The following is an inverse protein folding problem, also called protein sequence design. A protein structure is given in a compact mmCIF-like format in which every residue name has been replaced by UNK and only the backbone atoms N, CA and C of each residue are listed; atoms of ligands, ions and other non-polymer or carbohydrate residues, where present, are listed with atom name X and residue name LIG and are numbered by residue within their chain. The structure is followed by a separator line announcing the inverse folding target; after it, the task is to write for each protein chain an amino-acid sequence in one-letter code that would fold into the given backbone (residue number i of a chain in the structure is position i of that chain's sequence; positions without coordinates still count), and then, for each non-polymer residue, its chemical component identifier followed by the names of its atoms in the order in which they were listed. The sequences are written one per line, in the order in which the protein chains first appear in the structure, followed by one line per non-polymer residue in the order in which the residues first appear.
data_IF_519149884419
#
_entry.id   IF_519149884419
#
_cell.length_a   1.000
_cell.length_b   1.000
_cell.length_c   1.000
_cell.angle_alpha   90.00
_cell.angle_beta   90.00
_cell.angle_gamma   90.00
#
_symmetry.space_group_name_H-M   'P 1'
#
loop_
_entity.id
_entity.type
_entity.pdbx_description
1 polymer ?
#
# COMPACT_ATOMS: atom_id res chain seq x y z
N UNK A 1 12.04 -6.94 -2.94
CA UNK A 1 10.82 -8.40 -3.23
C UNK A 1 10.20 -7.70 -4.50
N UNK A 2 9.45 -8.57 -5.13
CA UNK A 2 8.63 -8.37 -6.79
C UNK A 2 7.25 -9.32 -5.77
N UNK A 3 6.72 -7.81 -5.00
CA UNK A 3 5.01 -8.23 -4.61
C UNK A 3 4.25 -8.82 -6.28
N UNK A 4 3.93 -9.92 -6.35
CA UNK A 4 2.92 -10.16 -7.31
C UNK A 4 1.63 -9.93 -6.87
N UNK A 5 1.65 -8.85 -7.70
CA UNK A 5 0.12 -7.75 -7.68
C UNK A 5 -0.51 -8.56 -9.16
N UNK A 6 -1.95 -8.56 -9.01
CA UNK A 6 -2.82 -8.98 -9.87
C UNK A 6 -2.69 -8.21 -11.09
N UNK A 7 -2.71 -8.06 -12.52
CA UNK A 7 -2.57 -6.93 -13.03
C UNK A 7 -3.54 -6.36 -13.59
N UNK A 8 -5.21 -6.99 -13.43
CA UNK A 8 -6.00 -6.55 -13.99
C UNK A 8 -7.58 -5.61 -13.14
N UNK A 9 -6.99 -5.90 -11.70
CA UNK A 9 -7.79 -5.24 -10.59
C UNK A 9 -7.04 -3.93 -10.26
N UNK A 10 -8.09 -2.98 -10.26
CA UNK A 10 -7.43 -1.83 -9.36
C UNK A 10 -6.58 -1.48 -8.07
N UNK A 11 -5.84 -0.44 -7.60
CA UNK A 11 -5.42 -0.17 -6.53
C UNK A 11 -6.07 -0.30 -5.11
N UNK A 12 -7.73 0.28 -5.59
CA UNK A 12 -8.73 0.08 -4.30
C UNK A 12 -9.13 -1.49 -4.01
N UNK A 13 -9.20 -2.12 -5.47
CA UNK A 13 -9.39 -3.58 -5.32
C UNK A 13 -8.82 -4.84 -4.90
N UNK A 14 -7.11 -4.59 -5.30
CA UNK A 14 -5.93 -5.12 -4.29
C UNK A 14 -6.19 -4.82 -2.98
N UNK A 15 -6.07 -3.61 -2.60
CA UNK A 15 -5.94 -3.44 -0.91
C UNK A 15 -7.62 -3.67 -0.67
N UNK A 16 -8.32 -4.09 -1.34
CA UNK A 16 -9.82 -5.12 -0.54
C UNK A 16 -9.43 -6.01 -0.40
N UNK A 17 -9.34 -6.58 -1.77
CA UNK A 17 -9.03 -8.51 -1.78
C UNK A 17 -7.90 -8.78 -0.79
N UNK A 18 -6.85 -7.54 -0.18
CA UNK A 18 -5.55 -7.81 0.74
C UNK A 18 -6.08 -8.01 1.87
N UNK A 19 -7.62 -6.53 2.51
CA UNK A 19 -7.71 -6.58 3.61
C UNK A 19 -8.99 -8.03 3.61
N UNK A 20 -9.60 -8.42 3.14
CA UNK A 20 -10.73 -9.59 3.28
C UNK A 20 -9.49 -10.94 3.66
N UNK A 21 -8.20 -11.37 3.54
CA UNK A 21 -7.63 -12.39 3.22
C UNK A 21 -6.94 -12.41 4.56
N UNK A 22 -6.30 -11.11 5.04
CA UNK A 22 -5.46 -10.58 6.19
C UNK A 22 -6.48 -9.96 7.65
N UNK A 23 -7.50 -9.61 7.47
CA UNK A 23 -8.44 -9.04 8.82
C UNK A 23 -9.33 -9.88 8.96
N UNK A 24 -9.73 -10.14 10.05
CA UNK A 24 -10.38 -11.26 10.72
C UNK A 24 -11.90 -11.18 10.11
N UNK A 25 -12.37 -11.83 9.61
CA UNK A 25 -13.93 -12.16 8.80
C UNK A 25 -15.07 -11.01 9.95
N UNK A 26 -14.54 -11.12 11.50
CA UNK A 26 -15.29 -9.99 12.65
C UNK A 26 -15.27 -8.45 12.42
N UNK A 27 -14.16 -8.34 11.28
CA UNK A 27 -13.64 -6.93 10.99
C UNK A 27 -15.08 -6.43 10.20
N UNK A 28 -15.88 -5.43 10.44
CA UNK A 28 -16.77 -4.61 9.80
C UNK A 28 -16.44 -3.89 8.64
N UNK A 29 -17.22 -4.32 7.68
CA UNK A 29 -16.95 -4.27 6.16
C UNK A 29 -16.67 -2.22 6.31
N UNK A 30 -17.42 -1.52 6.73
CA UNK A 30 -17.34 0.36 7.11
C UNK A 30 -15.70 0.02 7.51
N UNK A 31 -15.26 -0.95 8.66
CA UNK A 31 -13.90 -0.48 8.96
C UNK A 31 -12.81 -0.73 8.43
N UNK A 32 -13.60 -1.83 7.35
CA UNK A 32 -12.21 -2.64 6.17
C UNK A 32 -11.96 -1.32 5.14
N UNK A 33 -12.68 -0.59 4.64
CA UNK A 33 -13.14 0.55 4.43
C UNK A 33 -12.45 1.98 4.45
N UNK A 34 -12.46 1.87 6.03
CA UNK A 34 -12.17 3.35 6.40
C UNK A 34 -10.60 2.67 6.37
N UNK A 35 -9.66 2.13 6.59
CA UNK A 35 -8.63 1.43 6.81
C UNK A 35 -8.14 1.42 5.64
N UNK A 36 -8.61 0.62 4.14
CA UNK A 36 -8.04 1.01 3.29
C UNK A 36 -7.86 2.76 2.34
N UNK A 37 -8.90 3.19 2.76
CA UNK A 37 -9.01 4.55 2.21
C UNK A 37 -7.84 5.61 3.22
N UNK A 38 -7.29 4.98 4.39
CA UNK A 38 -6.60 5.76 5.06
C UNK A 38 -5.17 5.29 4.59
N UNK A 39 -5.10 4.06 3.97
CA UNK A 39 -3.83 3.60 3.45
C UNK A 39 -3.68 4.12 2.04
N UNK A 40 -4.55 4.43 1.19
CA UNK A 40 -4.59 5.32 -0.17
C UNK A 40 -4.40 6.46 -0.17
N UNK A 41 -4.37 7.09 0.87
CA UNK A 41 -4.23 8.77 1.34
C UNK A 41 -2.80 8.84 2.23
N UNK A 42 -2.54 7.78 2.92
CA UNK A 42 -0.85 7.87 3.56
C UNK A 42 0.00 7.63 2.45
N UNK A 43 0.20 6.84 1.54
CA UNK A 43 0.84 6.48 0.83
C UNK A 43 0.55 7.64 -0.66
N UNK A 44 -0.11 8.34 -1.03
CA UNK A 44 -0.96 9.28 -1.94
C UNK A 44 -1.15 8.28 -3.08
N UNK A 45 -1.81 7.56 -3.28
CA UNK A 45 -2.28 7.10 -4.39
C UNK A 45 -3.73 7.26 -4.94
N UNK A 46 -4.11 8.70 -4.08
CA UNK A 46 -5.22 8.50 -4.59
C UNK A 46 -6.37 8.97 -5.89
N UNK A 47 -5.02 9.55 -6.47
CA UNK A 47 -5.12 9.86 -8.42
C UNK A 47 -4.99 8.63 -8.86
N UNK A 48 -4.83 7.34 -8.00
CA UNK A 48 -4.51 6.43 -9.39
C UNK A 48 -5.27 4.98 -8.17
N UNK A 49 -6.22 5.40 -7.32
CA UNK A 49 -7.16 4.41 -7.12
C UNK A 49 -7.92 3.74 -7.50
N UNK A 50 -8.19 3.96 -8.85
CA UNK A 50 -9.31 3.25 -9.66
C UNK A 50 -7.95 2.65 -11.01
N UNK A 51 -6.99 3.03 -11.05
CA UNK A 51 -5.71 2.27 -11.93
C UNK A 51 -5.58 0.94 -11.89
N UNK A 52 -5.71 0.45 -12.44
CA UNK A 52 -5.52 -1.41 -13.02
C UNK A 52 -3.64 -1.15 -12.51
N UNK A 53 -3.45 -2.21 -11.72
CA UNK A 53 -1.98 -2.83 -11.02
C UNK A 53 -1.74 -2.38 -11.70
N UNK A 54 -1.31 -3.13 -13.27
CA UNK A 54 -0.30 -3.02 -14.58
C UNK A 54 -0.10 -1.62 -14.95
N UNK A 55 -1.07 -0.54 -14.61
CA UNK A 55 -0.82 0.65 -15.69
C UNK A 55 0.05 1.42 -14.40
N UNK A 56 -0.07 1.12 -13.55
CA UNK A 56 1.32 2.00 -12.53
C UNK A 56 2.55 1.63 -12.61
N UNK A 57 2.70 2.83 -12.68
CA UNK A 57 4.47 3.47 -12.33
C UNK A 57 5.58 2.40 -11.32
N UNK A 58 6.61 2.44 -11.35
CA UNK A 58 7.14 1.94 -10.37
C UNK A 58 6.89 2.13 -9.21
N UNK A 59 6.53 3.32 -8.66
CA UNK A 59 7.15 4.50 -7.70
C UNK A 59 5.47 3.79 -7.21
N UNK A 60 3.95 3.76 -7.99
CA UNK A 60 3.29 3.79 -7.28
C UNK A 60 3.08 2.17 -7.47
N UNK A 61 3.48 1.49 -7.37
CA UNK A 61 3.74 0.18 -7.26
C UNK A 61 4.51 0.15 -6.25
N UNK A 62 5.50 0.20 -6.21
CA UNK A 62 6.06 0.23 -4.91
C UNK A 62 5.53 0.63 -3.57
N UNK A 63 4.60 1.57 -3.86
CA UNK A 63 3.70 2.20 -2.90
C UNK A 63 2.28 1.32 -2.62
N UNK A 64 1.84 0.97 -3.27
CA UNK A 64 0.46 -0.08 -3.43
C UNK A 64 1.31 -1.25 -2.50
N UNK A 65 2.15 -1.58 -2.93
CA UNK A 65 2.94 -2.83 -2.20
C UNK A 65 3.42 -2.81 -0.63
N UNK A 66 3.78 -1.56 -0.28
CA UNK A 66 3.89 -1.28 1.01
C UNK A 66 2.62 -1.10 1.79
N UNK A 67 1.45 -0.52 0.78
CA UNK A 67 0.08 -0.66 1.35
C UNK A 67 -0.67 -2.17 1.64
N UNK A 68 -0.19 -3.23 0.69
CA UNK A 68 -1.09 -4.35 1.07
C UNK A 68 -0.08 -5.10 2.63
N UNK A 69 1.03 -4.64 3.22
CA UNK A 69 1.09 -5.47 4.44
C UNK A 69 0.69 -4.03 5.67
N UNK A 70 0.56 -2.86 5.08
CA UNK A 70 0.13 -2.46 5.78
C UNK A 70 -1.88 -2.35 6.62
N UNK A 71 -2.60 -2.91 5.69
CA UNK A 71 -3.58 -3.39 5.57
C UNK A 71 -4.21 -4.51 7.03
N UNK A 72 -2.61 -5.25 7.45
CA UNK A 72 -2.72 -5.83 8.61
C UNK A 72 -2.56 -5.07 10.10
N UNK A 73 -2.19 -4.00 9.86
CA UNK A 73 -2.00 -2.87 11.22
C UNK A 73 -0.72 -3.83 11.59
N UNK A 74 0.20 -4.08 11.30
CA UNK A 74 1.48 -4.48 12.08
C UNK A 74 2.47 -3.40 12.74
N UNK A 75 2.18 -4.50 14.13
CA UNK A 75 3.46 -3.19 14.80
C UNK A 75 4.73 -3.35 14.29
N UNK A 76 5.35 -4.06 13.83
CA UNK A 76 6.82 -4.31 12.74
C UNK A 76 6.55 -4.27 11.41
N UNK A 77 7.55 -3.51 10.62
CA UNK A 77 7.51 -3.54 9.23
C UNK A 77 9.03 -3.75 9.11
N UNK A 78 9.16 -4.77 8.13
CA UNK A 78 10.76 -5.07 7.77
C UNK A 78 11.04 -4.29 6.07
N UNK A 79 11.54 -3.79 5.50
CA UNK A 79 11.76 -3.54 4.03
C UNK A 79 13.14 -4.01 3.59
N UNK A 80 12.92 -5.05 2.98
CA UNK A 80 14.16 -5.04 2.24
C UNK A 80 14.18 -4.28 0.21
N UNK A 81 15.23 -3.89 0.53
CA UNK A 81 15.66 -2.69 -0.43
C UNK A 81 14.40 -1.62 -1.09
N UNK A 82 13.73 -0.80 0.06
CA UNK A 82 12.48 -0.56 -0.63
C UNK A 82 12.56 0.65 -2.01
N UNK A 83 13.82 1.20 -1.93
CA UNK A 83 14.21 2.25 -3.10
C UNK A 83 14.92 1.47 -4.34
N UNK A 84 15.20 0.35 -4.46
CA UNK A 84 15.80 -0.42 -5.88
C UNK A 84 14.75 0.08 -7.22
N UNK A 85 15.50 0.36 -8.04
CA UNK A 85 14.60 0.52 -9.23
C UNK A 85 13.87 1.65 -9.47
N UNK A 86 13.97 2.74 -8.75
CA UNK A 86 13.19 4.03 -8.28
C UNK A 86 14.16 5.06 -8.86
N UNK A 87 13.32 6.22 -9.41
CA UNK A 87 14.18 7.32 -9.71
C UNK A 87 14.45 8.03 -8.53
N UNK A 88 15.28 8.81 -8.32
CA UNK A 88 15.51 9.98 -6.80
C UNK A 88 14.01 10.44 -6.23
N UNK A 89 13.25 11.57 -7.26
CA UNK A 89 11.56 11.71 -7.12
C UNK A 89 11.14 10.46 -6.06
N UNK A 90 11.09 9.07 -7.03
CA UNK A 90 9.82 8.32 -6.26
C UNK A 90 10.80 7.45 -5.33
N UNK A 91 12.29 7.69 -4.90
CA UNK A 91 12.94 7.18 -3.95
C UNK A 91 11.99 8.05 -2.57
N UNK A 92 12.55 9.25 -2.70
CA UNK A 92 12.12 10.11 -1.46
C UNK A 92 10.72 10.13 -1.15
N UNK A 93 9.74 9.60 -1.77
CA UNK A 93 8.68 10.08 -1.79
C UNK A 93 8.53 9.12 -0.87
N UNK A 94 8.79 7.54 -1.48
CA UNK A 94 9.02 6.24 -0.43
C UNK A 94 9.41 6.28 1.04
N UNK A 95 10.43 7.09 1.04
CA UNK A 95 11.27 7.24 2.52
C UNK A 95 10.19 7.64 3.28
N UNK A 96 10.19 9.28 2.51
CA UNK A 96 9.50 9.88 3.62
C UNK A 96 7.86 9.48 3.92
N UNK A 97 6.82 8.44 3.38
CA UNK A 97 6.21 7.79 3.89
C UNK A 97 6.35 7.07 4.86
N UNK A 98 7.45 6.17 5.01
CA UNK A 98 8.09 5.22 6.03
C UNK A 98 8.64 5.76 7.00
N UNK A 99 8.48 6.98 7.00
CA UNK A 99 9.04 7.93 7.89
C UNK A 99 7.92 8.52 8.52
N UNK A 100 6.79 8.96 7.89
CA UNK A 100 5.65 9.40 8.04
C UNK A 100 4.62 8.13 9.46
N UNK A 101 5.09 7.19 8.62
CA UNK A 101 4.68 5.35 9.41
C UNK A 101 4.91 5.24 10.85
N UNK A 102 6.32 5.43 11.04
CA UNK A 102 7.25 5.24 12.22
C UNK A 102 6.98 6.14 13.04
N UNK A 103 6.51 8.06 12.55
CA UNK A 103 6.21 8.59 13.66
C UNK A 103 5.07 8.17 14.01
N UNK A 104 3.80 7.51 13.75
CA UNK A 104 2.79 7.00 14.19
C UNK A 104 2.74 6.16 14.95
N UNK A 105 3.90 5.32 15.35
CA UNK A 105 4.38 4.33 16.32
C UNK A 105 3.71 3.57 15.71
N UNK A 106 3.89 3.04 14.42
CA UNK A 106 3.81 1.89 13.14
C UNK A 106 5.05 1.39 12.71
#
# INVERSE_FOLDING_TARGET
QNVSLLPNITVEETLRYTADLKMSSKVPDMKKSATINGIIALLGLEKCTKTQARLLSGGERKRLSIGLDLVSDPRILFFDEPTSGLDSVSSYQVISYMKDLAKQGR
#
